data_IF_655962321989
#
_entry.id   IF_655962321989
#
_cell.length_a   1.000
_cell.length_b   1.000
_cell.length_c   1.000
_cell.angle_alpha   90.00
_cell.angle_beta   90.00
_cell.angle_gamma   90.00
#
_symmetry.space_group_name_H-M   'P 1'
#
loop_
_entity.id
_entity.type
_entity.pdbx_description
1 polymer ?
#
# COMPACT_ATOMS: atom_id res chain seq x y z
N UNK A 1 14.84 18.54 -21.23
CA UNK A 1 13.54 18.06 -20.13
C UNK A 1 14.01 18.15 -19.02
N UNK A 2 13.53 19.55 -18.46
CA UNK A 2 13.75 19.46 -16.90
C UNK A 2 13.30 18.72 -15.93
N UNK A 3 13.84 17.44 -15.41
CA UNK A 3 13.07 16.58 -14.40
C UNK A 3 12.49 17.35 -13.40
N UNK A 4 11.11 17.27 -12.93
CA UNK A 4 10.81 18.24 -12.06
C UNK A 4 10.87 17.55 -10.60
N UNK A 5 11.44 17.96 -9.51
CA UNK A 5 11.84 17.66 -8.70
C UNK A 5 11.07 16.05 -7.82
N UNK A 6 11.43 14.77 -7.42
CA UNK A 6 10.63 14.07 -6.98
C UNK A 6 10.19 14.48 -5.65
N UNK A 7 8.87 15.30 -5.56
CA UNK A 7 8.30 15.41 -4.05
C UNK A 7 8.14 14.31 -3.60
N UNK A 8 8.88 14.53 -2.46
CA UNK A 8 8.55 13.10 -1.52
C UNK A 8 7.22 13.16 -0.72
N UNK A 9 6.66 12.15 -1.04
CA UNK A 9 5.37 12.14 -0.47
C UNK A 9 5.43 10.56 0.46
N UNK A 10 5.61 10.86 1.71
CA UNK A 10 6.00 9.72 2.68
C UNK A 10 4.53 8.78 3.08
N UNK A 11 3.38 9.12 2.39
CA UNK A 11 2.02 8.37 2.40
C UNK A 11 2.08 7.65 0.87
N UNK A 12 2.44 8.31 -0.08
CA UNK A 12 2.53 7.21 -1.41
C UNK A 12 3.72 6.40 -1.38
N UNK A 13 4.74 6.81 -0.72
CA UNK A 13 6.17 5.81 -0.35
C UNK A 13 5.78 4.84 0.17
N UNK A 14 4.85 4.65 1.43
CA UNK A 14 4.35 3.86 2.78
C UNK A 14 3.01 2.88 1.60
N UNK A 15 2.42 3.37 0.76
CA UNK A 15 1.81 2.39 0.20
C UNK A 15 2.18 1.38 -1.27
N UNK A 16 3.24 2.30 -1.57
CA UNK A 16 4.38 1.47 -2.51
C UNK A 16 5.21 0.27 -1.51
N UNK A 17 5.28 0.23 -0.82
CA UNK A 17 6.43 0.03 -0.08
C UNK A 17 5.22 -1.17 0.36
N UNK A 18 3.97 -0.92 1.05
CA UNK A 18 2.91 -2.03 1.89
C UNK A 18 2.77 -3.07 0.42
N UNK A 19 2.33 -2.50 -1.19
CA UNK A 19 2.22 -3.34 -1.89
C UNK A 19 3.12 -4.20 -2.60
N UNK A 20 4.38 -3.75 -2.35
CA UNK A 20 5.57 -4.36 -2.97
C UNK A 20 6.02 -5.57 -1.93
N UNK A 21 5.45 -5.35 -0.68
CA UNK A 21 5.60 -6.15 0.28
C UNK A 21 4.88 -7.26 0.37
N UNK A 22 3.58 -7.08 0.21
CA UNK A 22 2.50 -8.00 -0.04
C UNK A 22 2.01 -8.73 -1.19
N UNK A 23 2.54 -8.00 -2.43
CA UNK A 23 1.63 -8.53 -3.53
C UNK A 23 0.36 -7.99 -4.04
N UNK A 24 -0.45 -7.35 -3.48
CA UNK A 24 -1.43 -6.77 -3.12
C UNK A 24 -0.95 -5.12 -4.25
N UNK A 25 -2.51 -4.84 -4.96
CA UNK A 25 -2.00 -3.89 -5.84
C UNK A 25 -1.99 -2.39 -4.93
N UNK A 26 -1.66 -1.10 -5.48
CA UNK A 26 -1.76 0.38 -4.54
C UNK A 26 -2.81 0.53 -4.30
N UNK A 27 -3.93 0.08 -5.43
CA UNK A 27 -5.31 1.05 -4.95
C UNK A 27 -6.01 -0.11 -4.12
N UNK A 28 -5.62 -1.45 -3.97
CA UNK A 28 -6.26 -2.13 -3.04
C UNK A 28 -5.55 -1.79 -1.08
N UNK A 29 -4.69 -1.25 -0.95
CA UNK A 29 -3.71 -0.99 -0.46
C UNK A 29 -4.09 0.07 0.08
N UNK A 30 -4.48 0.95 -0.56
CA UNK A 30 -5.11 2.39 -0.29
C UNK A 30 -6.74 2.33 0.32
N UNK A 31 -7.15 1.45 -0.16
CA UNK A 31 -8.87 0.67 0.51
C UNK A 31 -8.40 0.25 1.78
N UNK A 32 -7.78 -0.80 2.34
CA UNK A 32 -6.95 -1.38 3.16
C UNK A 32 -6.70 0.10 4.51
N UNK A 33 -6.24 0.84 3.60
CA UNK A 33 -5.74 1.98 4.61
C UNK A 33 -7.28 2.66 5.09
N UNK A 34 -8.18 3.19 4.11
CA UNK A 34 -9.53 3.40 4.96
C UNK A 34 -10.17 2.76 5.80
N UNK A 35 -10.15 1.66 6.01
CA UNK A 35 -10.42 1.00 6.85
C UNK A 35 -10.10 0.95 8.22
N UNK A 36 -8.14 0.37 8.07
CA UNK A 36 -7.32 0.04 9.57
C UNK A 36 -6.61 1.29 9.67
N UNK A 37 -6.57 2.28 8.76
CA UNK A 37 -5.62 3.34 9.11
C UNK A 37 -4.20 2.77 8.42
N UNK A 38 -2.85 3.80 9.06
CA UNK A 38 -2.20 3.44 8.17
C UNK A 38 -1.03 2.43 9.33
N UNK A 39 -1.90 1.57 9.94
CA UNK A 39 -0.97 0.52 10.95
C UNK A 39 -0.23 -0.70 9.68
N UNK A 40 1.40 -0.29 9.71
CA UNK A 40 1.63 -1.57 8.76
C UNK A 40 1.62 -2.86 8.98
N UNK A 41 1.18 -3.45 10.16
CA UNK A 41 0.99 -4.72 11.01
C UNK A 41 -0.30 -5.25 10.49
N UNK A 42 -1.21 -4.64 10.84
CA UNK A 42 -2.86 -4.37 10.60
C UNK A 42 -2.74 -4.59 8.68
N UNK A 43 -2.15 -3.69 7.63
CA UNK A 43 -2.22 -3.44 6.92
C UNK A 43 -1.61 -5.07 5.92
N UNK A 44 -0.69 -5.43 6.75
CA UNK A 44 0.20 -7.12 5.87
C UNK A 44 -0.70 -8.04 6.26
N UNK A 45 -1.67 -8.09 7.01
CA UNK A 45 -2.51 -8.63 7.65
C UNK A 45 -3.69 -9.09 6.82
N UNK A 46 -4.17 -7.72 6.45
CA UNK A 46 -5.29 -7.82 5.70
C UNK A 46 -5.24 -7.45 4.03
N UNK A 47 -3.27 -7.66 3.40
CA UNK A 47 -3.11 -7.92 2.05
C UNK A 47 -3.08 -9.26 2.30
N UNK A 48 -2.73 -10.42 3.11
CA UNK A 48 -2.37 -11.69 2.81
C UNK A 48 -4.07 -11.86 3.00
N UNK A 49 -5.46 -11.92 4.05
CA UNK A 49 -6.37 -12.44 3.64
C UNK A 49 -7.17 -12.05 2.38
N UNK A 50 -6.93 -10.73 2.13
CA UNK A 50 -7.27 -10.39 1.00
C UNK A 50 -6.59 -10.91 -0.58
N UNK A 51 -5.05 -11.14 -0.32
CA UNK A 51 -4.88 -12.43 -1.61
C UNK A 51 -5.22 -13.80 -1.47
N UNK A 52 -5.38 -14.27 -0.16
CA UNK A 52 -6.37 -16.14 -0.13
C UNK A 52 -7.79 -15.74 -0.80
N UNK A 53 -8.28 -14.81 -0.67
CA UNK A 53 -9.82 -15.00 -0.96
C UNK A 53 -9.90 -14.84 -2.78
N UNK A 54 -8.66 -14.02 -3.55
CA UNK A 54 -8.46 -13.78 -4.77
C UNK A 54 -8.46 -15.09 -5.30
N UNK A 55 -7.63 -16.37 -4.65
CA UNK A 55 -7.54 -17.94 -5.25
C UNK A 55 -8.35 -18.49 -5.51
#
# INVERSE_FOLDING_TARGET
>A
MTELPKIFDPRAEFVRKVADETGISEPQVRYLISIVGYDHSSLVREARILKRDQQ
#
